data_IF_095699528040
#
_entry.id   IF_095699528040
#
_cell.length_a   1.000
_cell.length_b   1.000
_cell.length_c   1.000
_cell.angle_alpha   90.00
_cell.angle_beta   90.00
_cell.angle_gamma   90.00
#
_symmetry.space_group_name_H-M   'P 1'
#
loop_
_entity.id
_entity.type
_entity.pdbx_description
1 polymer ?
#
# COMPACT_ATOMS: atom_id res chain seq x y z
N UNK A 1 63.94 -23.91 129.13
CA UNK A 1 64.00 -24.19 127.85
C UNK A 1 63.12 -24.11 126.89
N UNK A 2 61.91 -23.81 127.03
CA UNK A 2 61.00 -23.65 126.06
C UNK A 2 60.53 -22.35 125.73
N UNK A 3 61.22 -21.17 126.86
CA UNK A 3 60.45 -20.10 126.54
C UNK A 3 61.29 -19.47 125.35
N UNK A 4 62.93 -19.56 125.18
CA UNK A 4 64.00 -19.41 123.96
C UNK A 4 63.81 -19.26 122.85
N UNK A 5 63.18 -20.55 122.68
CA UNK A 5 62.35 -21.19 121.71
C UNK A 5 61.03 -20.76 120.68
N UNK A 6 60.74 -20.59 121.76
CA UNK A 6 59.36 -18.97 121.40
C UNK A 6 59.78 -18.14 120.65
N UNK A 7 60.61 -17.49 121.54
CA UNK A 7 60.91 -15.97 121.45
C UNK A 7 61.94 -16.20 120.28
N UNK A 8 62.60 -17.33 119.70
CA UNK A 8 63.04 -16.94 118.02
C UNK A 8 62.02 -17.64 116.83
N UNK A 9 61.26 -18.36 117.36
CA UNK A 9 60.28 -18.61 116.48
C UNK A 9 59.10 -17.08 116.69
N UNK A 10 58.35 -16.50 117.48
CA UNK A 10 58.19 -15.34 117.19
C UNK A 10 59.11 -13.98 116.38
N UNK A 11 59.57 -13.90 116.88
CA UNK A 11 60.85 -12.89 116.17
C UNK A 11 60.94 -13.51 114.67
N UNK A 12 61.40 -14.45 113.95
CA UNK A 12 61.22 -15.46 112.82
C UNK A 12 59.99 -15.11 112.38
N UNK A 13 58.53 -15.05 112.60
CA UNK A 13 56.93 -14.96 112.21
C UNK A 13 56.96 -13.38 112.10
N UNK A 14 57.54 -12.78 113.45
CA UNK A 14 57.16 -11.04 112.57
C UNK A 14 58.36 -10.30 111.54
N UNK A 15 59.03 -10.83 111.40
CA UNK A 15 60.67 -10.86 109.97
C UNK A 15 59.15 -11.38 108.78
N UNK A 16 59.02 -12.53 108.92
CA UNK A 16 58.20 -13.03 107.65
C UNK A 16 57.18 -12.48 107.41
N UNK A 17 56.49 -12.56 108.35
CA UNK A 17 54.90 -11.01 108.38
C UNK A 17 55.03 -10.07 107.77
N UNK A 18 56.04 -9.24 108.06
CA UNK A 18 56.93 -8.05 107.70
C UNK A 18 56.95 -8.22 106.00
N UNK A 19 57.96 -9.51 105.70
CA UNK A 19 58.11 -9.26 104.33
C UNK A 19 57.19 -9.95 103.49
N UNK A 20 55.94 -10.15 104.10
CA UNK A 20 54.42 -10.86 103.58
C UNK A 20 53.74 -9.41 103.57
N UNK A 21 53.75 -8.76 104.34
CA UNK A 21 53.23 -7.08 103.97
C UNK A 21 53.92 -6.51 103.01
N UNK A 22 55.79 -6.40 102.74
CA UNK A 22 56.69 -5.42 101.81
C UNK A 22 55.78 -6.04 100.36
N UNK A 23 55.77 -7.86 100.28
CA UNK A 23 55.01 -8.11 99.28
C UNK A 23 53.73 -8.01 98.60
N UNK A 24 52.97 -7.49 99.50
CA UNK A 24 51.79 -7.31 99.55
C UNK A 24 51.42 -5.84 99.18
N UNK A 25 52.17 -5.21 99.66
CA UNK A 25 52.25 -3.83 98.70
C UNK A 25 52.99 -3.96 97.65
N UNK A 26 53.92 -4.54 97.82
CA UNK A 26 54.53 -4.88 95.63
C UNK A 26 53.46 -5.29 94.94
N UNK A 27 53.00 -6.32 95.02
CA UNK A 27 51.62 -6.80 94.70
C UNK A 27 50.64 -6.38 94.15
N UNK A 28 49.68 -5.55 95.26
CA UNK A 28 48.73 -4.23 95.23
C UNK A 28 49.78 -3.54 93.93
N UNK A 29 50.78 -3.07 94.02
CA UNK A 29 51.16 -1.58 93.71
C UNK A 29 50.85 -2.59 91.82
N UNK A 30 51.65 -3.39 91.46
CA UNK A 30 52.12 -4.05 90.42
C UNK A 30 50.27 -4.35 89.97
N UNK A 31 49.60 -4.50 90.63
CA UNK A 31 47.74 -4.77 90.20
C UNK A 31 47.62 -3.24 89.52
N UNK A 32 47.81 -2.24 89.98
CA UNK A 32 47.50 -0.76 90.27
C UNK A 32 48.32 -0.08 88.62
N UNK A 33 49.18 -1.08 88.62
CA UNK A 33 50.10 -0.59 87.51
C UNK A 33 49.31 -1.61 86.32
N UNK A 34 49.23 -2.75 86.20
CA UNK A 34 48.58 -3.67 85.62
C UNK A 34 47.23 -2.71 84.83
N UNK A 35 46.44 -2.40 86.23
CA UNK A 35 44.98 -2.01 85.54
C UNK A 35 45.17 -0.65 84.99
N UNK A 36 46.41 0.35 84.84
CA UNK A 36 46.60 1.48 84.17
C UNK A 36 46.81 1.01 83.13
N UNK A 37 47.91 0.26 82.98
CA UNK A 37 48.39 -0.08 80.99
C UNK A 37 47.03 -0.53 80.85
N UNK A 38 46.41 -1.77 81.37
CA UNK A 38 45.22 -1.97 80.53
C UNK A 38 43.94 -1.35 80.08
N UNK A 39 43.86 0.08 80.96
CA UNK A 39 43.27 0.53 80.34
C UNK A 39 43.81 1.53 79.62
N UNK A 40 44.71 1.95 79.07
CA UNK A 40 46.00 2.31 78.36
C UNK A 40 45.46 1.73 77.14
N UNK A 41 45.89 0.51 77.14
CA UNK A 41 45.57 -0.63 76.05
C UNK A 41 44.32 -0.60 75.33
N UNK A 42 43.47 -0.44 75.90
CA UNK A 42 41.94 -0.45 75.51
C UNK A 42 41.85 0.97 74.83
N UNK A 43 42.21 2.18 75.45
CA UNK A 43 42.44 3.58 74.66
C UNK A 43 43.08 3.29 73.50
N UNK A 44 44.29 3.15 73.50
CA UNK A 44 44.70 2.53 72.21
C UNK A 44 44.41 1.68 71.25
N UNK A 45 43.68 0.83 71.48
CA UNK A 45 42.59 -0.30 70.40
C UNK A 45 41.74 0.68 69.98
N UNK A 46 40.55 1.01 70.99
CA UNK A 46 39.29 2.05 70.39
C UNK A 46 39.93 3.13 69.03
N UNK A 47 41.30 3.86 69.48
CA UNK A 47 41.88 4.73 68.71
C UNK A 47 42.68 4.03 67.36
N UNK A 48 43.25 2.87 67.22
CA UNK A 48 43.36 1.97 66.38
C UNK A 48 42.52 1.80 65.63
N UNK A 49 41.12 1.28 65.92
CA UNK A 49 40.18 1.16 64.98
C UNK A 49 39.33 1.99 65.14
N UNK A 50 39.04 3.28 65.37
CA UNK A 50 38.70 4.48 64.80
C UNK A 50 40.07 4.84 63.22
N UNK A 51 41.03 5.04 63.64
CA UNK A 51 41.64 5.50 62.69
C UNK A 51 41.79 4.46 61.26
N UNK A 52 41.71 2.64 61.61
CA UNK A 52 41.46 1.74 60.38
C UNK A 52 39.77 2.41 59.52
N UNK A 53 39.00 2.62 60.73
CA UNK A 53 37.38 2.37 59.78
C UNK A 53 37.54 3.63 58.90
N UNK A 54 38.36 5.00 59.55
CA UNK A 54 38.64 6.27 58.46
C UNK A 54 39.51 6.08 57.35
N UNK A 55 40.65 5.45 57.43
CA UNK A 55 41.52 4.73 56.21
C UNK A 55 40.67 4.02 55.19
N UNK A 56 39.87 3.32 56.15
CA UNK A 56 38.27 2.11 55.15
C UNK A 56 38.02 3.38 53.92
N UNK A 57 37.32 4.64 55.09
CA UNK A 57 36.52 5.16 54.66
C UNK A 57 37.25 6.54 53.06
N UNK A 58 38.70 6.60 53.89
CA UNK A 58 39.14 7.66 52.52
C UNK A 58 39.12 6.65 51.19
N UNK A 59 39.89 5.46 51.72
CA UNK A 59 40.46 4.87 50.68
C UNK A 59 39.15 4.13 49.53
N UNK A 60 38.18 3.98 50.18
CA UNK A 60 36.51 3.96 49.14
C UNK A 60 36.52 5.40 48.51
N UNK A 61 36.47 6.29 49.24
CA UNK A 61 35.86 7.79 48.39
C UNK A 61 37.51 7.90 47.74
N UNK A 62 38.41 7.44 47.70
CA UNK A 62 39.43 7.71 46.65
C UNK A 62 38.80 6.83 45.31
N UNK A 63 38.25 5.41 45.68
CA UNK A 63 38.22 4.49 44.89
C UNK A 63 36.91 5.35 43.93
N UNK A 64 35.79 5.34 44.83
CA UNK A 64 35.30 5.69 43.80
C UNK A 64 34.97 7.60 42.89
N UNK A 65 36.03 8.35 43.14
CA UNK A 65 36.49 9.13 42.48
C UNK A 65 37.00 8.65 41.27
N UNK A 66 37.38 7.22 40.78
CA UNK A 66 38.13 6.11 39.82
C UNK A 66 39.59 6.89 39.49
N UNK A 67 40.24 6.32 38.46
CA UNK A 67 41.51 6.44 37.85
C UNK A 67 41.53 7.70 37.64
N UNK A 68 41.91 9.04 38.09
CA UNK A 68 41.89 10.22 37.32
C UNK A 68 43.46 9.85 36.25
N UNK A 69 43.64 10.44 34.78
CA UNK A 69 44.25 9.80 34.34
C UNK A 69 45.41 10.85 34.43
N UNK A 70 46.53 10.42 34.14
CA UNK A 70 48.12 10.97 34.70
C UNK A 70 48.21 12.77 34.28
N UNK A 71 47.45 13.18 32.93
CA UNK A 71 47.48 13.82 32.61
C UNK A 71 46.93 15.27 33.05
N UNK A 72 46.27 15.26 33.93
CA UNK A 72 45.06 15.56 34.35
C UNK A 72 45.72 16.46 35.28
N UNK A 73 46.99 15.61 36.06
CA UNK A 73 47.76 16.08 37.50
C UNK A 73 48.55 17.28 36.88
N UNK A 74 49.08 17.29 35.93
CA UNK A 74 50.44 18.27 35.03
C UNK A 74 49.72 19.24 34.94
N UNK A 75 48.29 19.95 35.01
CA UNK A 75 47.81 20.52 34.01
C UNK A 75 47.67 21.69 35.66
N UNK A 76 47.02 20.92 36.75
CA UNK A 76 46.69 21.89 37.68
C UNK A 76 47.60 21.58 38.99
N UNK A 77 49.15 20.79 38.83
CA UNK A 77 49.80 20.84 40.20
C UNK A 77 50.46 22.31 40.49
N UNK A 78 50.82 23.20 39.74
CA UNK A 78 51.00 24.41 40.24
C UNK A 78 49.69 25.50 40.59
N UNK A 79 48.61 24.96 40.36
CA UNK A 79 46.94 25.86 41.32
C UNK A 79 47.69 25.51 42.79
N UNK A 80 47.33 26.71 43.48
CA UNK A 80 46.86 26.85 44.58
C UNK A 80 45.89 26.46 45.27
N UNK A 81 45.45 25.68 46.04
CA UNK A 81 44.17 24.86 47.14
C UNK A 81 42.77 25.67 46.86
N UNK A 82 43.35 27.10 47.23
CA UNK A 82 42.37 28.52 47.11
C UNK A 82 41.88 28.31 45.57
N UNK A 83 42.28 28.71 43.95
CA UNK A 83 42.03 28.68 42.86
C UNK A 83 41.28 27.40 42.13
N UNK A 84 41.59 26.37 42.80
CA UNK A 84 41.03 24.67 42.69
C UNK A 84 39.72 24.75 43.03
N UNK A 85 39.73 25.10 44.23
CA UNK A 85 38.26 25.58 45.11
C UNK A 85 37.30 26.39 44.31
N UNK A 86 37.59 27.66 43.76
CA UNK A 86 37.25 28.70 43.31
C UNK A 86 36.59 28.16 41.89
N UNK A 87 37.77 27.39 41.62
CA UNK A 87 36.96 26.60 39.66
C UNK A 87 35.72 25.81 40.37
N UNK A 88 36.47 24.74 41.04
CA UNK A 88 34.83 23.89 41.51
C UNK A 88 34.01 24.14 41.75
N UNK A 89 33.86 25.64 42.21
CA UNK A 89 32.50 25.92 42.71
C UNK A 89 31.97 27.27 41.39
N UNK A 90 32.94 27.52 40.75
CA UNK A 90 32.26 27.78 39.28
C UNK A 90 31.64 26.69 38.23
N UNK A 91 32.48 25.71 38.59
CA UNK A 91 31.79 24.76 37.80
C UNK A 91 30.21 23.72 38.53
N UNK A 92 30.74 23.91 39.44
CA UNK A 92 28.88 23.30 40.26
C UNK A 92 28.25 24.55 40.17
N UNK A 93 28.43 25.87 40.26
CA UNK A 93 27.48 26.65 39.62
C UNK A 93 26.85 26.74 38.30
N UNK A 94 27.64 26.06 37.58
CA UNK A 94 27.15 26.14 35.86
C UNK A 94 26.52 24.26 35.82
N UNK A 95 26.83 23.67 36.48
CA UNK A 95 26.48 22.19 36.80
C UNK A 95 24.68 22.68 37.05
N UNK A 96 24.45 23.48 38.46
CA UNK A 96 23.27 23.63 38.91
C UNK A 96 22.56 24.46 37.87
N UNK A 97 23.08 25.28 36.44
CA UNK A 97 22.01 25.62 35.55
C UNK A 97 21.62 24.42 34.42
N UNK A 98 22.78 23.58 34.81
CA UNK A 98 21.66 22.29 33.88
C UNK A 98 20.88 21.39 34.82
N UNK A 99 20.71 21.94 35.79
CA UNK A 99 19.65 20.81 36.66
C UNK A 99 18.09 19.96 36.20
N UNK A 100 18.13 20.42 35.01
CA UNK A 100 16.55 19.62 34.27
C UNK A 100 17.12 19.05 33.21
N UNK A 101 18.53 18.02 33.35
CA UNK A 101 18.62 17.17 32.53
C UNK A 101 18.27 15.95 32.28
N UNK A 102 17.03 15.43 30.98
CA UNK A 102 16.71 14.21 29.98
C UNK A 102 17.56 13.25 30.54
N UNK A 103 17.95 12.39 31.44
CA UNK A 103 18.52 11.12 31.55
C UNK A 103 18.09 10.21 30.32
N UNK A 104 17.03 10.24 29.88
CA UNK A 104 16.55 9.49 29.01
C UNK A 104 16.69 9.85 27.64
N UNK A 105 17.02 11.10 27.55
CA UNK A 105 17.54 11.48 25.90
C UNK A 105 18.11 10.71 24.94
N UNK A 106 19.03 10.11 25.67
CA UNK A 106 19.85 8.56 24.54
C UNK A 106 19.05 7.52 24.26
N UNK A 107 18.46 7.42 24.93
CA UNK A 107 17.57 6.01 24.42
C UNK A 107 16.14 6.34 23.66
N UNK A 108 15.64 7.74 23.92
CA UNK A 108 14.99 8.16 23.02
C UNK A 108 15.24 8.52 21.87
N UNK A 109 16.21 9.16 21.72
CA UNK A 109 17.42 9.32 20.73
C UNK A 109 17.34 8.83 19.84
N UNK A 110 17.75 7.46 20.10
CA UNK A 110 17.94 5.69 19.49
C UNK A 110 16.55 5.67 18.60
N UNK A 111 15.70 5.08 19.89
CA UNK A 111 14.54 5.15 19.48
C UNK A 111 13.89 5.80 18.10
N UNK A 112 13.65 7.10 18.32
CA UNK A 112 12.65 8.00 17.69
C UNK A 112 14.05 8.34 16.06
N UNK A 113 15.55 7.92 15.56
CA UNK A 113 15.93 7.62 14.99
C UNK A 113 15.38 6.23 14.53
N UNK A 114 15.19 5.29 14.96
CA UNK A 114 14.83 3.71 14.35
C UNK A 114 13.57 3.86 13.79
N UNK A 115 13.08 4.74 14.56
CA UNK A 115 11.22 4.92 14.03
C UNK A 115 11.10 5.73 12.53
N UNK A 116 11.93 6.77 12.60
CA UNK A 116 11.74 7.95 11.50
C UNK A 116 12.51 6.90 10.51
N UNK A 117 13.80 6.28 10.35
CA UNK A 117 14.33 5.33 9.31
C UNK A 117 13.45 4.67 8.80
N UNK A 118 12.67 4.08 9.51
CA UNK A 118 11.41 2.59 9.17
C UNK A 118 10.34 4.01 8.30
N UNK A 119 9.99 5.06 9.00
CA UNK A 119 8.80 5.90 8.44
C UNK A 119 9.42 5.99 7.22
N UNK A 120 10.49 6.83 6.97
CA UNK A 120 11.34 7.35 5.61
C UNK A 120 11.10 5.88 4.49
N UNK A 121 11.42 4.82 5.04
CA UNK A 121 11.81 3.90 3.89
C UNK A 121 10.17 3.30 3.53
N UNK A 122 9.51 3.04 4.81
CA UNK A 122 7.91 3.17 3.46
C UNK A 122 7.12 4.31 2.88
N UNK A 123 8.25 5.52 3.84
CA UNK A 123 7.39 6.64 2.73
C UNK A 123 8.17 6.61 0.93
N UNK A 124 9.49 6.27 0.86
CA UNK A 124 9.85 6.09 -0.51
C UNK A 124 9.65 5.00 -1.36
N UNK A 125 9.14 3.88 -0.58
CA UNK A 125 8.71 2.44 -1.33
C UNK A 125 6.79 3.05 -1.39
N UNK A 126 5.99 4.16 -0.78
CA UNK A 126 5.34 4.91 -1.12
C UNK A 126 4.77 5.42 -2.57
N UNK A 127 6.00 6.18 -2.49
CA UNK A 127 6.55 7.16 -3.09
C UNK A 127 6.65 6.61 -4.85
N UNK A 128 7.72 5.19 -4.91
CA UNK A 128 7.93 4.40 -5.64
C UNK A 128 6.68 3.47 -6.34
N UNK A 129 5.17 2.98 -5.29
CA UNK A 129 4.57 2.43 -5.50
C UNK A 129 3.36 3.43 -6.65
N UNK A 130 3.57 4.46 -5.83
CA UNK A 130 3.03 5.81 -6.39
C UNK A 130 3.26 6.02 -7.69
N UNK A 131 4.26 6.17 -8.41
CA UNK A 131 4.98 6.14 -9.34
C UNK A 131 4.72 5.07 -10.61
N UNK A 132 4.95 3.68 -9.99
CA UNK A 132 4.24 2.49 -10.93
C UNK A 132 3.03 2.27 -11.35
N UNK A 133 2.13 2.48 -10.04
CA UNK A 133 0.58 3.04 -10.73
C UNK A 133 0.58 4.48 -11.50
N UNK A 134 1.26 5.28 -11.47
CA UNK A 134 0.71 6.01 -12.66
C UNK A 134 1.45 5.64 -14.28
N UNK A 135 2.90 4.94 -13.70
CA UNK A 135 2.91 4.33 -15.27
C UNK A 135 2.22 3.61 -16.01
N UNK A 136 1.75 2.70 -14.77
CA UNK A 136 0.39 2.00 -15.53
C UNK A 136 -0.76 2.21 -16.07
N UNK A 137 -1.20 2.96 -15.43
CA UNK A 137 -2.05 4.12 -15.81
C UNK A 137 -1.85 4.71 -17.10
N UNK A 138 -0.94 4.99 -17.79
CA UNK A 138 -0.43 5.79 -18.75
C UNK A 138 0.08 4.90 -19.93
N UNK A 139 0.31 3.13 -19.52
CA UNK A 139 0.26 1.86 -20.28
C UNK A 139 -1.17 1.64 -20.74
N UNK A 140 -1.86 1.90 -19.90
CA UNK A 140 -3.51 1.11 -19.86
C UNK A 140 -3.86 2.26 -21.19
N UNK A 141 -3.89 3.57 -20.34
CA UNK A 141 -4.16 4.90 -21.64
C UNK A 141 -3.67 4.41 -23.49
N UNK A 142 -2.70 4.31 -23.57
CA UNK A 142 -1.89 4.02 -24.67
C UNK A 142 -2.84 2.76 -25.03
N UNK A 143 -3.03 1.64 -24.58
CA UNK A 143 -2.99 0.06 -24.93
C UNK A 143 -5.02 0.77 -25.67
N UNK A 144 -5.67 1.22 -24.52
CA UNK A 144 -6.92 1.58 -24.67
C UNK A 144 -7.52 2.37 -26.51
N UNK A 145 -6.28 3.40 -26.11
CA UNK A 145 -6.10 4.40 -27.81
C UNK A 145 -5.77 3.21 -28.51
N UNK A 146 -4.88 2.24 -28.66
CA UNK A 146 -4.54 1.38 -29.65
C UNK A 146 -5.66 0.52 -30.10
N UNK A 147 -6.53 -0.11 -29.10
CA UNK A 147 -7.29 -1.08 -29.31
C UNK A 147 -8.52 -0.05 -30.23
N UNK A 148 -8.93 1.24 -29.90
CA UNK A 148 -10.23 2.06 -30.00
C UNK A 148 -9.88 1.99 -31.53
N UNK A 149 -8.53 2.51 -31.96
CA UNK A 149 -8.06 2.70 -33.59
C UNK A 149 -7.96 1.60 -34.50
N UNK A 150 -7.67 0.21 -33.42
CA UNK A 150 -7.69 -0.98 -34.30
C UNK A 150 -9.09 -1.07 -34.30
N UNK A 151 -9.90 -1.51 -33.65
CA UNK A 151 -11.46 -1.55 -33.95
C UNK A 151 -11.82 -1.13 -34.68
N UNK A 152 -12.08 0.54 -34.81
CA UNK A 152 -12.47 1.52 -35.19
C UNK A 152 -12.23 1.21 -37.02
N UNK A 153 -10.98 0.94 -36.93
CA UNK A 153 -10.10 0.62 -38.62
C UNK A 153 -10.91 -0.68 -39.26
N UNK A 154 -10.98 -1.55 -38.16
CA UNK A 154 -11.99 -2.98 -38.24
C UNK A 154 -13.25 -2.89 -38.76
N UNK A 155 -14.00 -2.25 -37.95
CA UNK A 155 -15.36 -1.84 -38.43
C UNK A 155 -15.57 -1.04 -39.61
N UNK A 156 -14.50 0.01 -40.03
CA UNK A 156 -14.68 0.75 -41.16
C UNK A 156 -14.37 0.45 -42.40
N UNK A 157 -13.70 -0.60 -42.50
CA UNK A 157 -13.51 -1.65 -43.47
C UNK A 157 -14.28 -2.84 -44.06
N UNK A 158 -14.61 -3.22 -42.95
CA UNK A 158 -15.88 -4.02 -43.13
C UNK A 158 -17.13 -3.19 -43.23
N UNK A 159 -17.63 -2.26 -43.08
CA UNK A 159 -18.81 -0.88 -43.27
C UNK A 159 -18.45 -0.89 -44.63
N UNK A 160 -16.97 -0.44 -45.28
CA UNK A 160 -17.38 0.10 -47.06
C UNK A 160 -17.79 -1.19 -47.35
N UNK A 161 -17.30 -2.43 -47.24
CA UNK A 161 -17.64 -3.54 -48.01
C UNK A 161 -18.74 -4.33 -47.90
N UNK A 162 -19.69 -4.40 -46.70
CA UNK A 162 -20.85 -4.86 -46.37
C UNK A 162 -21.66 -3.66 -47.34
N UNK A 163 -21.69 -2.24 -47.16
CA UNK A 163 -22.60 -1.32 -47.53
C UNK A 163 -22.47 -1.30 -49.15
N UNK A 164 -21.14 -1.51 -49.68
CA UNK A 164 -20.84 -1.91 -51.44
C UNK A 164 -21.80 -2.82 -51.49
N UNK A 165 -21.76 -4.45 -51.16
CA UNK A 165 -22.67 -5.26 -50.86
C UNK A 165 -24.15 -5.33 -51.05
N UNK A 166 -24.54 -4.47 -50.46
CA UNK A 166 -25.73 -4.32 -50.22
C UNK A 166 -26.20 -3.13 -51.42
N UNK A 167 -25.72 -1.99 -51.94
CA UNK A 167 -25.83 -0.76 -52.58
C UNK A 167 -24.23 -1.19 -53.72
N UNK A 168 -24.51 -1.50 -54.31
CA UNK A 168 -23.52 -2.11 -55.69
C UNK A 168 -23.21 -0.43 -56.00
N UNK A 169 -23.91 0.56 -56.27
CA UNK A 169 -24.36 2.04 -56.88
C UNK A 169 -23.49 2.65 -55.69
N UNK A 170 -23.15 2.49 -54.60
CA UNK A 170 -23.38 3.26 -53.23
C UNK A 170 -21.67 3.32 -52.24
N UNK A 171 -21.50 4.50 -52.02
CA UNK A 171 -20.44 4.09 -51.45
C UNK A 171 -20.41 4.46 -49.54
N UNK A 172 -19.97 4.03 -49.32
CA UNK A 172 -20.34 4.04 -47.23
C UNK A 172 -18.39 4.24 -46.73
N UNK A 173 -18.49 5.68 -45.67
CA UNK A 173 -17.50 5.52 -44.96
C UNK A 173 -17.68 6.00 -43.36
N UNK A 174 -16.72 5.97 -43.00
CA UNK A 174 -16.85 6.14 -41.23
C UNK A 174 -16.07 6.89 -40.70
N UNK A 175 -16.42 8.19 -40.31
CA UNK A 175 -15.06 8.93 -40.01
C UNK A 175 -15.03 9.42 -38.18
N UNK A 176 -14.35 8.82 -37.68
CA UNK A 176 -14.39 9.35 -36.02
C UNK A 176 -14.30 11.12 -36.32
N UNK A 177 -15.19 11.70 -35.27
CA UNK A 177 -15.35 12.65 -34.78
C UNK A 177 -14.26 13.48 -33.39
N UNK A 178 -13.72 14.29 -33.42
CA UNK A 178 -12.71 14.60 -32.07
C UNK A 178 -13.70 15.83 -31.60
N UNK A 179 -13.49 16.71 -30.52
CA UNK A 179 -14.08 17.39 -29.95
C UNK A 179 -13.13 18.73 -30.53
N UNK A 180 -13.69 19.46 -31.37
CA UNK A 180 -12.90 20.90 -31.38
C UNK A 180 -12.51 21.33 -30.09
N UNK A 181 -11.50 21.57 -29.68
CA UNK A 181 -11.14 22.59 -28.45
C UNK A 181 -9.83 22.13 -28.01
N UNK A 182 -9.14 21.02 -28.32
CA UNK A 182 -7.79 20.96 -28.02
C UNK A 182 -6.71 20.33 -28.91
N UNK A 183 -6.23 21.56 -29.45
CA UNK A 183 -5.00 21.25 -30.46
C UNK A 183 -4.01 21.42 -29.21
N UNK A 184 -4.08 21.60 -27.92
CA UNK A 184 -2.46 21.05 -27.79
C UNK A 184 -1.94 19.79 -27.73
N UNK A 185 -1.17 19.68 -28.79
CA UNK A 185 -0.29 18.57 -29.10
C UNK A 185 0.21 17.38 -27.87
N UNK A 186 -0.40 17.56 -26.72
CA UNK A 186 0.26 16.72 -25.77
C UNK A 186 -0.47 15.80 -25.17
N UNK A 187 -2.14 15.57 -25.32
CA UNK A 187 -2.99 14.62 -24.93
C UNK A 187 -3.46 14.00 -25.61
N UNK A 188 -3.27 13.44 -26.33
CA UNK A 188 -4.08 12.54 -27.52
C UNK A 188 -4.35 11.35 -25.99
N UNK A 189 -5.68 11.47 -25.28
CA UNK A 189 -6.41 11.12 -24.24
C UNK A 189 -7.31 11.14 -24.88
N UNK A 190 -7.94 9.55 -25.26
CA UNK A 190 -9.15 8.82 -25.58
C UNK A 190 -10.65 10.37 -25.01
N UNK A 191 -10.62 10.64 -24.18
CA UNK A 191 -11.22 12.27 -23.81
C UNK A 191 -11.47 12.96 -24.95
N UNK A 192 -10.77 12.87 -26.11
CA UNK A 192 -11.06 14.00 -27.32
C UNK A 192 -12.20 13.51 -28.32
N UNK A 193 -12.07 11.65 -28.21
CA UNK A 193 -13.84 11.62 -29.07
C UNK A 193 -14.81 12.21 -28.58
N UNK A 194 -15.28 12.83 -29.70
CA UNK A 194 -16.81 13.40 -29.60
C UNK A 194 -17.99 12.29 -29.83
N UNK A 195 -17.66 11.14 -30.87
CA UNK A 195 -18.52 10.50 -31.67
C UNK A 195 -18.16 9.99 -33.04
N UNK A 196 -18.97 9.11 -33.82
CA UNK A 196 -18.64 8.76 -35.13
C UNK A 196 -19.02 9.17 -35.70
N UNK A 197 -19.18 9.93 -37.41
CA UNK A 197 -19.46 10.09 -38.04
C UNK A 197 -19.90 9.09 -39.51
N UNK A 198 -21.04 9.08 -39.53
CA UNK A 198 -21.14 7.95 -40.65
C UNK A 198 -21.74 9.00 -42.10
N UNK A 199 -20.91 8.81 -43.22
CA UNK A 199 -21.16 9.02 -44.65
C UNK A 199 -21.45 8.16 -45.47
N UNK A 200 -22.73 8.42 -46.56
CA UNK A 200 -23.12 7.35 -47.48
C UNK A 200 -23.29 8.08 -48.45
N UNK A 201 -23.08 7.65 -49.82
CA UNK A 201 -23.63 7.93 -50.92
C UNK A 201 -24.10 6.81 -51.46
N UNK A 202 -25.41 6.73 -51.88
CA UNK A 202 -26.59 5.59 -52.80
C UNK A 202 -26.38 6.00 -54.03
N UNK A 203 -26.07 7.26 -54.83
CA UNK A 203 -25.91 7.48 -56.15
C UNK A 203 -24.19 7.15 -57.04
N UNK A 204 -23.58 6.89 -57.77
CA UNK A 204 -22.69 6.73 -58.25
C UNK A 204 -21.90 7.82 -58.47
N UNK A 205 -22.28 8.75 -58.44
CA UNK A 205 -22.36 10.46 -58.72
C UNK A 205 -21.60 11.59 -57.72
N UNK A 206 -21.00 12.18 -57.67
CA UNK A 206 -19.82 12.91 -57.11
C UNK A 206 -21.01 13.91 -55.83
N UNK A 207 -22.15 13.98 -56.02
CA UNK A 207 -22.89 14.47 -55.35
C UNK A 207 -23.67 14.51 -54.05
N UNK A 208 -22.52 14.70 -52.77
CA UNK A 208 -23.21 14.92 -51.38
C UNK A 208 -22.99 13.89 -50.87
N UNK A 209 -22.33 14.13 -49.69
CA UNK A 209 -21.92 13.30 -48.35
C UNK A 209 -23.49 13.62 -47.72
N UNK A 210 -23.99 12.75 -47.23
CA UNK A 210 -25.35 13.05 -46.83
C UNK A 210 -25.80 12.13 -45.35
N UNK A 211 -25.76 13.34 -44.54
CA UNK A 211 -25.50 13.30 -43.12
C UNK A 211 -26.81 11.84 -42.79
N UNK A 212 -26.85 11.00 -42.08
CA UNK A 212 -27.77 9.97 -42.15
C UNK A 212 -29.39 10.51 -41.59
N UNK A 213 -29.48 12.05 -41.08
CA UNK A 213 -30.76 12.57 -40.30
C UNK A 213 -31.60 13.19 -42.08
N UNK A 214 -31.03 13.27 -43.17
CA UNK A 214 -31.77 13.49 -44.41
C UNK A 214 -31.80 12.32 -45.56
N UNK A 215 -31.57 11.00 -45.03
CA UNK A 215 -31.86 10.18 -45.84
C UNK A 215 -33.62 9.52 -45.70
N UNK A 216 -34.13 8.84 -46.51
CA UNK A 216 -35.37 8.05 -46.62
C UNK A 216 -35.47 6.86 -45.30
N UNK A 217 -36.67 6.37 -44.71
CA UNK A 217 -35.93 5.60 -43.47
C UNK A 217 -35.84 4.31 -44.41
N UNK A 218 -35.88 3.92 -45.49
CA UNK A 218 -35.51 2.18 -45.79
C UNK A 218 -33.79 2.83 -46.06
N UNK A 219 -33.77 3.99 -46.59
CA UNK A 219 -32.33 4.18 -46.63
C UNK A 219 -31.51 4.47 -45.06
N UNK A 220 -32.34 4.41 -44.47
CA UNK A 220 -31.40 4.58 -42.69
C UNK A 220 -31.36 3.20 -41.97
N UNK A 221 -32.57 2.23 -42.57
CA UNK A 221 -32.29 1.50 -42.10
C UNK A 221 -31.13 0.22 -42.88
N UNK A 222 -30.53 0.63 -44.18
CA UNK A 222 -29.90 0.02 -45.00
C UNK A 222 -28.32 0.44 -44.31
N UNK A 223 -28.15 1.64 -43.67
CA UNK A 223 -27.39 2.20 -42.88
C UNK A 223 -27.24 1.34 -42.08
N UNK A 224 -27.95 1.81 -41.19
CA UNK A 224 -27.83 0.77 -40.07
C UNK A 224 -27.64 -0.88 -39.87
N UNK A 225 -28.11 -1.71 -40.59
CA UNK A 225 -28.23 -2.99 -41.12
C UNK A 225 -26.94 -3.28 -41.80
N UNK A 226 -26.02 -2.32 -42.44
CA UNK A 226 -24.39 -2.14 -43.04
C UNK A 226 -23.47 -2.13 -41.47
N UNK A 227 -24.05 -1.36 -40.68
CA UNK A 227 -23.05 -1.02 -39.61
C UNK A 227 -23.32 -2.11 -38.63
N UNK A 228 -24.53 -2.91 -38.32
CA UNK A 228 -24.72 -3.88 -37.44
C UNK A 228 -24.22 -5.22 -38.13
N UNK A 229 -23.92 -4.92 -39.34
CA UNK A 229 -22.87 -6.76 -40.11
C UNK A 229 -21.75 -6.34 -40.04
N UNK A 230 -21.05 -5.13 -40.23
CA UNK A 230 -19.70 -4.36 -40.09
C UNK A 230 -19.50 -4.67 -38.57
N UNK A 231 -20.24 -4.67 -37.70
CA UNK A 231 -19.95 -4.99 -36.41
C UNK A 231 -19.81 -6.54 -36.24
N UNK A 232 -20.38 -7.21 -36.87
CA UNK A 232 -20.91 -8.43 -36.72
C UNK A 232 -19.49 -9.66 -37.18
N UNK A 233 -19.35 -9.16 -38.49
CA UNK A 233 -17.53 -9.48 -38.97
C UNK A 233 -16.37 -9.21 -38.65
N UNK A 234 -16.71 -8.15 -37.69
CA UNK A 234 -15.69 -7.58 -36.43
C UNK A 234 -15.40 -8.63 -35.66
N UNK A 235 -16.52 -8.77 -34.81
CA UNK A 235 -16.55 -9.81 -34.06
C UNK A 235 -17.89 -10.51 -33.61
N UNK A 236 -17.68 -11.37 -34.15
CA UNK A 236 -19.07 -12.68 -34.40
C UNK A 236 -19.16 -13.00 -33.08
N UNK A 237 -20.74 -12.96 -32.82
CA UNK A 237 -21.30 -13.91 -31.60
C UNK A 237 -21.84 -14.88 -32.02
N UNK A 238 -22.62 -15.99 -30.92
CA UNK A 238 -22.95 -17.00 -31.87
C UNK A 238 -23.85 -17.13 -32.06
N UNK A 239 -25.03 -16.71 -32.04
CA UNK A 239 -26.06 -16.30 -32.65
C UNK A 239 -26.87 -14.98 -32.35
N UNK A 240 -27.93 -14.62 -33.85
CA UNK A 240 -28.73 -13.89 -34.03
C UNK A 240 -30.23 -13.74 -34.13
N UNK A 241 -30.99 -12.08 -33.58
CA UNK A 241 -32.16 -12.28 -33.44
C UNK A 241 -32.50 -11.04 -34.81
N UNK A 242 -33.42 -11.26 -35.29
CA UNK A 242 -33.58 -9.89 -35.78
C UNK A 242 -35.62 -9.89 -36.14
N UNK A 243 -35.90 -8.73 -35.50
CA UNK A 243 -37.39 -9.13 -35.27
C UNK A 243 -37.52 -7.63 -36.50
N UNK A 244 -38.46 -8.42 -37.53
CA UNK A 244 -38.96 -7.51 -38.97
C UNK A 244 -38.16 -6.51 -39.83
N UNK A 245 -37.20 -6.78 -39.75
CA UNK A 245 -35.65 -5.83 -39.98
C UNK A 245 -36.23 -5.18 -41.78
N UNK A 246 -37.03 -5.79 -42.06
CA UNK A 246 -37.63 -5.74 -43.53
C UNK A 246 -38.60 -4.97 -43.91
N UNK A 247 -39.03 -4.36 -42.96
CA UNK A 247 -40.75 -4.06 -42.90
C UNK A 247 -40.63 -2.51 -43.81
N UNK A 248 -39.32 -1.54 -43.95
CA UNK A 248 -39.17 -0.65 -44.63
C UNK A 248 -37.95 -0.57 -45.77
N UNK A 249 -37.79 -2.08 -46.03
CA UNK A 249 -37.32 -2.21 -47.21
C UNK A 249 -37.80 -2.53 -48.69
N UNK A 250 -37.43 -2.00 -49.70
CA UNK A 250 -37.97 -2.41 -51.22
C UNK A 250 -37.24 -3.85 -51.22
N UNK A 251 -37.73 -4.57 -52.18
CA UNK A 251 -37.82 -5.76 -52.38
C UNK A 251 -36.72 -6.12 -53.31
N UNK A 252 -35.57 -5.38 -53.77
CA UNK A 252 -34.17 -5.41 -53.77
C UNK A 252 -33.07 -5.47 -52.99
N UNK A 253 -33.50 -4.76 -51.89
CA UNK A 253 -32.29 -4.58 -50.98
C UNK A 253 -32.74 -5.93 -49.88
N UNK A 254 -33.83 -6.27 -49.86
CA UNK A 254 -34.73 -7.70 -48.89
C UNK A 254 -33.91 -9.10 -49.32
N UNK A 255 -33.63 -8.91 -50.53
CA UNK A 255 -33.03 -10.22 -51.35
C UNK A 255 -31.47 -9.40 -50.98
N UNK A 256 -30.83 -8.68 -51.56
CA UNK A 256 -29.43 -8.48 -50.75
C UNK A 256 -29.30 -8.42 -49.26
N UNK A 257 -29.95 -8.46 -48.34
CA UNK A 257 -30.23 -8.71 -47.07
C UNK A 257 -29.92 -10.23 -46.94
N UNK A 258 -31.38 -11.06 -47.62
CA UNK A 258 -31.69 -12.52 -47.13
C UNK A 258 -30.18 -13.07 -47.63
N UNK A 259 -29.65 -12.80 -49.12
CA UNK A 259 -28.19 -13.71 -49.37
C UNK A 259 -26.76 -13.13 -48.47
N UNK A 260 -27.06 -11.82 -47.43
CA UNK A 260 -26.13 -11.73 -47.02
C UNK A 260 -25.88 -12.52 -45.18
N UNK A 261 -27.40 -12.83 -45.30
CA UNK A 261 -27.51 -13.37 -44.06
C UNK A 261 -27.57 -14.95 -44.71
N UNK A 262 -27.91 -15.44 -45.09
CA UNK A 262 -27.24 -17.28 -45.51
C UNK A 262 -25.65 -17.06 -45.90
N UNK A 263 -24.85 -15.89 -46.26
CA UNK A 263 -23.07 -16.00 -46.23
C UNK A 263 -22.97 -16.21 -45.12
N UNK A 264 -23.67 -15.47 -44.34
CA UNK A 264 -22.51 -15.43 -42.55
C UNK A 264 -23.68 -16.93 -41.37
N UNK A 265 -24.50 -17.57 -42.04
CA UNK A 265 -25.18 -18.47 -41.60
C UNK A 265 -24.28 -19.63 -41.69
N UNK A 266 -23.06 -19.86 -41.64
CA UNK A 266 -22.04 -20.69 -42.15
C UNK A 266 -21.22 -20.68 -41.11
N UNK A 267 -21.25 -19.33 -39.48
CA UNK A 267 -20.32 -19.02 -38.72
C UNK A 267 -21.04 -18.72 -37.79
N UNK A 268 -22.62 -18.68 -38.10
CA UNK A 268 -23.41 -18.36 -36.85
C UNK A 268 -25.46 -18.58 -36.82
N UNK A 269 -25.69 -18.53 -36.10
CA UNK A 269 -26.97 -18.80 -36.06
C UNK A 269 -28.31 -17.81 -36.23
N UNK A 270 -29.03 -17.39 -37.16
CA UNK A 270 -29.99 -16.55 -37.22
C UNK A 270 -31.33 -16.63 -37.13
N UNK A 271 -32.09 -16.10 -35.96
CA UNK A 271 -33.83 -16.44 -36.55
C UNK A 271 -34.13 -14.65 -36.70
N UNK A 272 -34.97 -14.75 -37.62
CA UNK A 272 -35.59 -13.84 -38.41
C UNK A 272 -37.23 -13.57 -38.00
N UNK A 273 -37.92 -13.07 -38.07
CA UNK A 273 -39.34 -12.84 -38.02
C UNK A 273 -39.33 -12.15 -39.21
N UNK A 274 -39.96 -11.89 -40.26
CA UNK A 274 -40.96 -11.16 -41.69
C UNK A 274 -42.03 -11.37 -42.22
N UNK A 275 -42.72 -10.33 -42.40
CA UNK A 275 -43.48 -10.96 -43.07
C UNK A 275 -43.36 -10.65 -45.09
N UNK A 276 -42.55 -10.57 -45.17
CA UNK A 276 -42.13 -10.70 -46.63
C UNK A 276 -41.44 -11.66 -47.30
N UNK A 277 -41.78 -12.20 -48.12
CA UNK A 277 -41.24 -13.61 -48.96
C UNK A 277 -39.75 -13.68 -49.24
N UNK A 278 -38.62 -12.70 -49.53
CA UNK A 278 -37.58 -12.61 -49.88
C UNK A 278 -36.76 -13.02 -48.91
N UNK A 279 -37.04 -13.16 -47.42
CA UNK A 279 -36.19 -13.63 -46.46
C UNK A 279 -36.34 -15.57 -46.07
N UNK A 280 -37.49 -15.74 -46.65
CA UNK A 280 -38.17 -16.88 -46.92
C UNK A 280 -36.96 -17.95 -47.83
N UNK A 281 -37.00 -17.32 -48.83
CA UNK A 281 -36.20 -17.94 -49.85
C UNK A 281 -34.68 -18.73 -49.19
N UNK A 282 -33.81 -18.32 -48.24
CA UNK A 282 -33.00 -18.61 -47.49
C UNK A 282 -32.97 -19.42 -46.10
N UNK A 283 -34.14 -19.71 -45.73
CA UNK A 283 -34.37 -20.28 -44.92
C UNK A 283 -34.62 -21.81 -44.45
N UNK A 284 -33.67 -22.07 -43.39
CA UNK A 284 -33.86 -23.74 -43.53
C UNK A 284 -34.84 -24.60 -42.55
N UNK A 285 -35.71 -23.38 -41.71
CA UNK A 285 -36.83 -24.01 -40.56
C UNK A 285 -37.77 -22.71 -40.97
N UNK A 286 -38.84 -23.11 -40.58
CA UNK A 286 -40.08 -22.37 -40.16
C UNK A 286 -40.61 -22.31 -39.11
N UNK A 287 -41.29 -21.55 -38.60
CA UNK A 287 -42.12 -21.55 -37.17
C UNK A 287 -43.14 -20.34 -37.59
N UNK A 288 -44.39 -20.82 -37.37
CA UNK A 288 -45.46 -20.25 -37.37
C UNK A 288 -46.14 -20.28 -36.56
N UNK A 289 -46.48 -18.88 -35.73
CA UNK A 289 -47.24 -18.29 -34.69
C UNK A 289 -48.53 -18.07 -34.68
N UNK A 290 -49.60 -18.71 -34.09
CA UNK A 290 -51.19 -18.65 -34.13
C UNK A 290 -51.61 -18.42 -33.07
N UNK A 291 -52.65 -17.55 -32.70
CA UNK A 291 -53.13 -16.85 -31.87
C UNK A 291 -54.56 -17.39 -31.80
N UNK A 292 -55.01 -18.28 -30.86
CA UNK A 292 -56.35 -18.74 -30.98
C UNK A 292 -56.88 -19.13 -29.21
N UNK A 293 -57.97 -18.56 -29.24
CA UNK A 293 -58.95 -18.69 -27.58
C UNK A 293 -57.82 -17.67 -26.92
N UNK A 294 -57.12 -16.40 -26.95
CA UNK A 294 -56.67 -15.91 -26.27
C UNK A 294 -55.30 -16.80 -26.05
N UNK A 295 -54.69 -17.29 -26.32
CA UNK A 295 -53.03 -18.35 -26.37
C UNK A 295 -52.87 -18.50 -27.70
N UNK A 296 -51.23 -18.18 -27.35
CA UNK A 296 -50.22 -18.34 -28.79
C UNK A 296 -49.38 -19.23 -28.90
N UNK A 297 -49.31 -20.10 -29.80
CA UNK A 297 -49.18 -21.50 -30.21
C UNK A 297 -47.78 -21.21 -31.21
N UNK A 298 -46.33 -22.16 -30.75
CA UNK A 298 -45.41 -22.02 -31.75
C UNK A 298 -45.89 -23.01 -32.14
N UNK A 299 -45.48 -23.46 -33.57
CA UNK A 299 -45.41 -24.72 -34.52
C UNK A 299 -44.50 -24.91 -35.55
N UNK A 300 -43.67 -25.57 -36.00
CA UNK A 300 -42.87 -25.82 -36.99
C UNK A 300 -43.83 -26.36 -38.54
N UNK A 301 -43.48 -24.92 -39.79
CA UNK A 301 -44.60 -24.79 -40.40
C UNK A 301 -43.52 -25.62 -41.37
N UNK A 302 -44.49 -26.27 -42.82
CA UNK A 302 -43.72 -26.44 -44.04
C UNK A 302 -43.30 -25.02 -44.67
N UNK A 303 -42.69 -25.28 -45.71
CA UNK A 303 -42.11 -23.91 -46.77
C UNK A 303 -43.12 -23.39 -47.48
N UNK A 304 -43.97 -23.84 -47.94
CA UNK A 304 -45.32 -23.37 -48.80
C UNK A 304 -46.60 -23.57 -47.58
N UNK A 305 -46.96 -23.75 -46.68
CA UNK A 305 -47.28 -22.87 -45.39
C UNK A 305 -47.02 -21.56 -45.18
N UNK A 306 -45.41 -21.46 -44.94
CA UNK A 306 -45.42 -20.21 -44.86
C UNK A 306 -45.57 -19.02 -46.12
N UNK A 307 -45.12 -19.81 -46.87
CA UNK A 307 -45.43 -18.83 -48.48
C UNK A 307 -46.89 -18.40 -48.45
N UNK A 308 -47.86 -19.01 -48.09
CA UNK A 308 -49.52 -18.98 -47.91
C UNK A 308 -49.67 -18.34 -46.67
N UNK A 309 -49.06 -18.08 -45.78
CA UNK A 309 -49.23 -16.84 -44.86
C UNK A 309 -49.28 -16.15 -45.27
N UNK A 310 -47.61 -15.92 -45.72
CA UNK A 310 -47.42 -14.46 -46.33
C UNK A 310 -47.89 -13.59 -47.47
N UNK A 311 -48.81 -14.71 -48.57
CA UNK A 311 -49.54 -14.16 -49.53
C UNK A 311 -50.61 -14.06 -49.48
N UNK A 312 -51.27 -14.49 -47.74
CA UNK A 312 -52.48 -13.97 -47.28
C UNK A 312 -52.46 -12.57 -46.85
N UNK A 313 -51.26 -12.64 -45.67
CA UNK A 313 -50.94 -10.85 -45.28
C UNK A 313 -50.50 -9.90 -45.77
N UNK A 314 -50.11 -10.22 -47.05
CA UNK A 314 -49.96 -9.22 -48.42
C UNK A 314 -51.40 -9.16 -49.10
N UNK A 315 -52.36 -9.46 -49.40
CA UNK A 315 -53.95 -9.55 -49.88
C UNK A 315 -54.26 -8.93 -48.92
N UNK A 316 -54.25 -8.75 -47.27
CA UNK A 316 -54.75 -8.08 -46.71
C UNK A 316 -54.71 -6.60 -46.08
N UNK A 317 -53.39 -6.45 -46.57
CA UNK A 317 -52.43 -4.87 -46.28
C UNK A 317 -52.91 -4.12 -47.46
#
# INVERSE_FOLDING_TARGET
EAEGTVDDATSRLNSLQGQLEKLKAKESNQEKRLETVSRDVEKFFTKRNNLIRRQQYCRKRIRDVGALARDDYTKHDQKSVKRLMDQLAKCNEKLKKFSHVNKKALDQYVNFTQQREELMRRKTELDEGGQAIHDLIKHLDQKKEEAIQRTFKGIAKHFSAVFKQLVPSGKGTLTIKKKEGDESKHNRSTANYAGVGIKVSFSGGSGFDRSVKGLSGGQQTIVALSLIFAIQRCDPSPFYLFDEIDANLDAVYRRSVAGMIREQCSTAQFITTTFRPELLEHANKFYGVAFQNKMSKVSVISRDDARDIISQVEKEL
#
